data_IF_669211180070
#
_entry.id   IF_669211180070
#
_cell.length_a   1.000
_cell.length_b   1.000
_cell.length_c   1.000
_cell.angle_alpha   90.00
_cell.angle_beta   90.00
_cell.angle_gamma   90.00
#
_symmetry.space_group_name_H-M   'P 1'
#
loop_
_entity.id
_entity.type
_entity.pdbx_description
1 polymer ?
#
# COMPACT_ATOMS: atom_id res chain seq x y z
N UNK A 1 5.73 -11.89 -19.50
CA UNK A 1 6.55 -13.33 -19.88
C UNK A 1 7.73 -12.58 -20.01
N UNK A 2 8.85 -12.99 -19.65
CA UNK A 2 10.39 -12.47 -20.24
C UNK A 2 10.36 -12.39 -21.41
N UNK A 3 10.24 -13.39 -22.05
CA UNK A 3 10.33 -13.53 -23.32
C UNK A 3 10.00 -12.57 -24.22
N UNK A 4 9.26 -11.67 -23.35
CA UNK A 4 8.78 -10.19 -24.15
C UNK A 4 9.50 -8.98 -23.89
N UNK A 5 10.69 -9.18 -23.02
CA UNK A 5 11.54 -8.00 -23.02
C UNK A 5 12.24 -7.63 -23.87
N UNK A 6 12.81 -6.74 -24.21
CA UNK A 6 13.29 -6.23 -25.24
C UNK A 6 14.24 -6.23 -25.89
N UNK A 7 15.81 -7.01 -24.75
CA UNK A 7 16.27 -7.49 -24.82
C UNK A 7 16.52 -8.86 -24.11
N UNK A 8 17.88 -9.85 -24.81
CA UNK A 8 18.11 -10.67 -23.88
C UNK A 8 18.43 -10.95 -22.63
N UNK A 9 19.12 -9.66 -22.42
CA UNK A 9 19.56 -9.59 -20.82
C UNK A 9 18.63 -9.22 -19.92
N UNK A 10 17.81 -8.80 -20.58
CA UNK A 10 16.88 -8.16 -19.26
C UNK A 10 15.28 -9.31 -19.32
N UNK A 11 15.71 -10.76 -20.44
CA UNK A 11 15.15 -11.64 -20.03
C UNK A 11 15.41 -12.74 -19.43
N UNK A 12 16.94 -12.93 -19.22
CA UNK A 12 17.82 -13.78 -18.35
C UNK A 12 17.56 -12.92 -16.97
N UNK A 13 17.61 -11.75 -16.78
CA UNK A 13 17.40 -11.00 -15.54
C UNK A 13 16.04 -11.06 -14.90
N UNK A 14 14.88 -11.40 -15.85
CA UNK A 14 13.93 -11.39 -15.21
C UNK A 14 13.61 -12.78 -14.63
N UNK A 15 13.92 -13.80 -15.12
CA UNK A 15 13.92 -15.47 -15.35
C UNK A 15 14.65 -15.30 -13.92
N UNK A 16 15.87 -15.23 -13.72
CA UNK A 16 17.03 -14.88 -12.89
C UNK A 16 16.16 -14.50 -11.51
N UNK A 17 15.72 -13.73 -11.72
CA UNK A 17 15.01 -13.07 -10.15
C UNK A 17 13.74 -14.06 -10.14
N UNK A 18 12.93 -14.50 -10.70
CA UNK A 18 11.89 -15.54 -10.92
C UNK A 18 12.39 -16.41 -9.85
N UNK A 19 13.34 -17.34 -10.15
CA UNK A 19 14.13 -18.32 -10.05
C UNK A 19 14.43 -18.32 -8.16
N UNK A 20 15.20 -17.06 -7.81
CA UNK A 20 16.05 -16.61 -6.65
C UNK A 20 14.58 -16.93 -6.22
N UNK A 21 13.45 -15.92 -6.37
CA UNK A 21 12.09 -15.62 -5.65
C UNK A 21 11.47 -17.17 -5.11
N UNK A 22 11.70 -17.92 -5.99
CA UNK A 22 11.15 -19.74 -6.05
C UNK A 22 12.19 -20.67 -4.84
N UNK A 23 13.82 -20.05 -5.57
CA UNK A 23 14.21 -20.82 -4.73
C UNK A 23 14.62 -20.53 -3.02
N UNK A 24 14.51 -18.87 -2.85
CA UNK A 24 14.86 -18.40 -1.72
C UNK A 24 13.69 -18.93 -0.55
N UNK A 25 12.35 -19.18 -1.24
CA UNK A 25 10.88 -19.24 -0.35
C UNK A 25 11.60 -20.69 -0.28
N UNK A 26 11.78 -21.71 -1.09
CA UNK A 26 11.40 -23.29 -0.65
C UNK A 26 12.94 -23.48 0.22
N UNK A 27 14.00 -22.64 0.25
CA UNK A 27 15.25 -23.03 1.54
C UNK A 27 14.14 -22.70 2.62
N UNK A 28 13.52 -21.38 2.57
CA UNK A 28 13.04 -21.52 4.02
C UNK A 28 12.08 -21.67 4.50
N UNK A 29 11.45 -22.76 3.57
CA UNK A 29 10.32 -23.47 3.86
C UNK A 29 11.11 -25.11 4.46
N UNK A 30 12.03 -25.47 3.44
CA UNK A 30 13.39 -27.03 3.97
C UNK A 30 13.80 -26.12 5.32
N UNK A 31 13.80 -24.99 6.05
CA UNK A 31 14.48 -24.55 6.87
C UNK A 31 16.04 -24.73 6.61
N UNK A 32 16.37 -24.51 5.26
CA UNK A 32 17.91 -24.48 4.83
C UNK A 32 18.37 -22.84 5.09
N UNK A 33 17.63 -22.08 5.53
CA UNK A 33 17.97 -20.93 5.78
C UNK A 33 16.91 -20.36 7.22
N UNK A 34 17.79 -20.98 8.41
CA UNK A 34 16.52 -20.64 10.07
C UNK A 34 17.21 -19.54 10.22
N UNK A 35 16.22 -18.73 11.17
CA UNK A 35 16.31 -17.68 12.39
C UNK A 35 17.69 -17.81 12.99
N UNK A 36 17.72 -16.51 13.46
CA UNK A 36 19.22 -16.82 14.49
C UNK A 36 19.13 -17.80 15.61
N UNK A 37 17.89 -17.86 15.92
CA UNK A 37 17.69 -19.30 17.13
C UNK A 37 18.06 -20.51 16.14
N UNK A 38 18.17 -20.71 15.14
CA UNK A 38 18.27 -22.55 14.42
C UNK A 38 16.75 -22.53 14.39
N UNK A 39 15.43 -22.05 14.43
CA UNK A 39 14.29 -21.94 14.40
C UNK A 39 13.86 -21.85 12.91
N UNK A 40 12.83 -22.65 12.24
CA UNK A 40 12.32 -22.25 10.89
C UNK A 40 11.60 -21.12 10.78
N UNK A 41 11.87 -20.13 10.18
CA UNK A 41 10.14 -19.21 9.73
C UNK A 41 9.24 -19.64 9.75
N UNK A 42 8.32 -19.03 10.69
CA UNK A 42 6.84 -19.45 9.89
C UNK A 42 5.91 -17.99 9.84
N UNK A 43 6.29 -16.94 10.12
CA UNK A 43 6.37 -15.67 10.00
C UNK A 43 6.77 -14.59 8.88
N UNK A 44 6.28 -14.02 8.71
CA UNK A 44 6.60 -12.79 7.48
C UNK A 44 6.58 -11.46 7.58
N UNK A 45 7.27 -10.50 8.00
CA UNK A 45 6.80 -9.40 8.42
C UNK A 45 7.16 -8.71 7.11
N UNK A 46 5.93 -8.07 6.22
CA UNK A 46 6.37 -7.29 5.06
C UNK A 46 6.61 -6.09 5.70
N UNK A 47 7.29 -4.90 5.37
CA UNK A 47 7.55 -3.84 5.47
C UNK A 47 7.56 -2.62 4.37
N UNK A 48 6.55 -2.15 3.97
CA UNK A 48 6.25 -1.48 2.72
C UNK A 48 5.29 -0.32 2.64
N UNK A 49 4.83 0.42 1.37
CA UNK A 49 4.10 0.97 1.74
C UNK A 49 3.56 0.84 0.22
N UNK A 50 1.87 1.65 -0.21
CA UNK A 50 1.47 1.58 -1.82
C UNK A 50 1.67 0.08 -2.42
N UNK A 51 2.52 0.01 -3.65
CA UNK A 51 2.83 -0.63 -4.32
C UNK A 51 3.06 -2.16 -3.63
N UNK A 52 4.12 -1.84 -2.96
CA UNK A 52 4.65 -2.75 -1.80
C UNK A 52 3.96 -3.21 -0.96
N UNK A 53 2.89 -3.24 -0.39
CA UNK A 53 1.58 -3.51 0.28
C UNK A 53 0.75 -4.15 -0.39
N UNK A 54 -0.07 -3.16 -1.07
CA UNK A 54 -1.49 -3.08 -1.75
C UNK A 54 -1.94 -4.38 -2.37
N UNK A 55 -0.85 -5.07 -3.26
CA UNK A 55 -0.74 -5.35 -4.30
C UNK A 55 -0.87 -7.57 -3.55
N UNK A 56 0.66 -7.56 -2.92
CA UNK A 56 0.60 -8.38 -2.15
C UNK A 56 -0.43 -8.73 -1.06
N UNK A 57 -0.62 -7.84 -0.08
CA UNK A 57 -1.59 -7.82 0.67
C UNK A 57 -3.16 -8.66 0.25
N UNK A 58 -3.65 -7.95 -0.64
CA UNK A 58 -4.93 -8.17 -1.30
C UNK A 58 -4.86 -10.11 -1.78
N UNK A 59 -3.28 -10.31 -2.39
CA UNK A 59 -3.13 -11.58 -2.77
C UNK A 59 -3.40 -12.60 -1.71
N UNK A 60 -2.30 -12.12 -0.77
CA UNK A 60 -2.08 -12.83 0.28
C UNK A 60 -3.51 -13.34 0.91
N UNK A 61 -4.65 -12.57 1.37
CA UNK A 61 -5.67 -12.48 1.83
C UNK A 61 -6.51 -13.69 1.06
N UNK A 62 -6.59 -13.27 -0.52
CA UNK A 62 -7.38 -13.75 -1.57
C UNK A 62 -7.17 -15.22 -1.85
N UNK A 63 -5.70 -15.41 -1.40
CA UNK A 63 -5.09 -17.29 -1.56
C UNK A 63 -5.03 -17.95 -0.33
N UNK A 64 -5.38 -17.05 0.78
CA UNK A 64 -4.35 -17.66 1.96
C UNK A 64 -5.59 -19.22 2.39
N UNK A 65 -4.74 -20.23 2.53
CA UNK A 65 -4.78 -21.32 2.93
C UNK A 65 -4.77 -22.28 4.63
N UNK A 66 -5.49 -23.18 4.99
CA UNK A 66 -5.04 -23.32 6.59
C UNK A 66 -3.73 -23.62 6.49
N UNK A 67 -3.39 -24.79 5.39
CA UNK A 67 -2.19 -25.23 5.03
C UNK A 67 -0.78 -24.46 5.01
N UNK A 68 -0.65 -23.15 4.35
CA UNK A 68 0.43 -22.53 4.40
C UNK A 68 1.54 -22.74 5.44
N UNK A 69 3.26 -22.99 4.49
CA UNK A 69 4.04 -22.89 5.93
C UNK A 69 4.08 -21.39 6.37
N UNK A 70 3.91 -19.94 6.07
CA UNK A 70 4.06 -18.93 6.92
C UNK A 70 2.96 -18.19 6.69
N UNK A 71 2.77 -17.60 7.60
CA UNK A 71 1.64 -16.58 7.74
C UNK A 71 2.01 -15.03 7.88
N UNK A 72 1.53 -13.89 6.48
CA UNK A 72 2.50 -12.99 6.49
C UNK A 72 1.45 -11.93 7.09
N UNK A 73 2.50 -10.88 8.00
CA UNK A 73 2.18 -9.78 8.64
C UNK A 73 2.60 -8.45 7.73
N UNK A 74 1.92 -7.26 8.01
CA UNK A 74 2.22 -6.02 7.28
C UNK A 74 2.29 -4.87 7.90
N UNK A 75 3.56 -4.26 8.15
CA UNK A 75 3.42 -2.69 8.46
C UNK A 75 3.45 -1.80 7.07
N UNK A 76 2.42 -0.68 6.81
CA UNK A 76 2.50 -0.08 6.53
C UNK A 76 2.22 1.08 6.33
N UNK A 77 2.71 1.66 7.04
CA UNK A 77 2.28 2.75 7.79
C UNK A 77 3.58 3.39 8.72
N UNK A 78 3.74 4.50 8.70
CA UNK A 78 4.53 4.69 10.17
C UNK A 78 3.99 5.32 11.38
N UNK A 79 2.83 4.81 11.17
CA UNK A 79 2.04 4.80 12.98
C UNK A 79 2.44 4.17 14.13
N UNK A 80 2.79 4.67 15.24
CA UNK A 80 3.48 3.85 16.26
C UNK A 80 2.08 2.55 16.62
N UNK A 81 1.11 3.29 17.10
CA UNK A 81 -0.03 2.23 17.46
C UNK A 81 -0.10 1.01 16.28
N UNK A 82 0.16 1.31 15.70
CA UNK A 82 0.03 -0.12 13.99
C UNK A 82 1.21 -0.54 14.28
N UNK A 83 1.93 -0.43 14.43
CA UNK A 83 3.39 -0.63 14.46
C UNK A 83 3.36 -1.46 15.87
N UNK A 84 2.92 -0.98 16.96
CA UNK A 84 2.76 -1.71 17.84
C UNK A 84 2.51 -2.96 18.12
N UNK A 85 0.67 -2.89 17.50
CA UNK A 85 0.05 -3.75 17.39
C UNK A 85 0.14 -4.96 16.43
N UNK A 86 1.18 -4.89 15.87
CA UNK A 86 1.99 -6.22 14.56
C UNK A 86 3.10 -6.30 15.26
N UNK A 87 3.75 -5.72 16.44
CA UNK A 87 4.92 -6.27 17.23
C UNK A 87 4.22 -6.90 18.62
N UNK A 88 3.62 -6.64 18.77
CA UNK A 88 2.43 -7.64 19.99
C UNK A 88 2.12 -9.00 19.76
N UNK A 89 2.15 -8.57 18.26
CA UNK A 89 1.18 -9.95 18.19
C UNK A 89 2.34 -11.24 17.46
N UNK A 90 3.62 -10.37 16.92
CA UNK A 90 5.07 -11.06 16.91
C UNK A 90 5.90 -11.42 18.30
N UNK A 91 5.82 -10.94 19.19
CA UNK A 91 6.63 -10.80 20.35
C UNK A 91 6.98 -12.02 20.75
N UNK A 92 6.62 -13.57 20.81
CA UNK A 92 6.62 -14.69 21.14
C UNK A 92 7.47 -15.54 20.15
N UNK A 93 7.04 -14.93 18.53
CA UNK A 93 7.21 -15.17 17.40
C UNK A 93 8.77 -15.06 16.80
N UNK A 94 9.01 -13.95 17.33
CA UNK A 94 10.04 -13.09 16.57
C UNK A 94 11.63 -13.73 16.20
N UNK A 95 11.87 -14.35 16.77
CA UNK A 95 12.84 -15.72 16.51
C UNK A 95 12.59 -16.14 15.33
N UNK A 96 11.19 -16.36 15.17
CA UNK A 96 10.63 -17.69 14.16
C UNK A 96 9.75 -16.50 13.03
N UNK A 97 10.46 -15.21 12.96
CA UNK A 97 9.93 -14.34 11.70
C UNK A 97 11.05 -13.93 11.06
N UNK A 98 10.81 -13.84 9.82
CA UNK A 98 11.50 -13.17 8.73
C UNK A 98 11.30 -11.74 8.37
N UNK A 99 11.53 -10.68 7.93
CA UNK A 99 11.53 -9.02 7.66
C UNK A 99 11.71 -9.29 6.88
N UNK A 100 10.94 -8.91 5.77
CA UNK A 100 10.72 -8.32 3.89
C UNK A 100 11.02 -6.82 3.93
N UNK A 101 11.71 -5.95 3.47
CA UNK A 101 11.75 -4.38 3.72
C UNK A 101 11.77 -4.07 2.03
N UNK A 102 10.54 -3.31 1.77
CA UNK A 102 10.45 -3.55 0.40
C UNK A 102 10.25 -2.08 -0.26
N UNK A 103 11.65 -1.14 -0.35
CA UNK A 103 11.45 0.15 -1.04
C UNK A 103 12.17 0.04 -2.28
N UNK A 104 11.42 0.84 -3.35
CA UNK A 104 12.30 0.68 -4.34
C UNK A 104 14.35 1.76 -4.53
N UNK A 105 13.67 3.07 -3.92
CA UNK A 105 14.39 3.81 -3.84
C UNK A 105 15.35 3.73 -2.35
N UNK A 106 14.84 3.16 -1.64
CA UNK A 106 15.44 2.55 -0.35
C UNK A 106 15.18 4.11 0.50
N UNK A 107 14.34 5.17 0.48
CA UNK A 107 14.42 6.42 0.75
C UNK A 107 13.49 7.19 1.54
N UNK A 108 12.27 6.08 0.97
CA UNK A 108 11.06 5.79 1.26
C UNK A 108 10.45 5.94 2.76
N UNK A 109 10.13 6.97 3.82
CA UNK A 109 10.46 7.31 5.06
C UNK A 109 9.59 6.37 5.64
N UNK A 110 8.70 6.42 5.34
CA UNK A 110 7.72 5.12 5.89
C UNK A 110 8.36 3.74 6.40
N UNK A 111 8.71 3.49 5.12
CA UNK A 111 9.28 1.60 5.29
C UNK A 111 10.54 2.44 6.31
N UNK A 112 11.45 3.61 6.37
CA UNK A 112 12.79 3.53 6.73
C UNK A 112 11.97 3.61 8.24
N UNK A 113 11.54 4.59 8.64
CA UNK A 113 10.94 4.42 10.12
C UNK A 113 10.48 3.04 10.71
N UNK A 114 9.59 2.75 9.62
CA UNK A 114 9.10 1.38 10.62
C UNK A 114 9.95 0.37 10.87
N UNK A 115 11.18 0.16 9.75
CA UNK A 115 12.37 -0.67 9.35
C UNK A 115 13.06 -0.41 10.83
N UNK A 116 13.28 0.79 11.26
CA UNK A 116 13.97 1.36 12.55
C UNK A 116 13.61 0.93 13.41
N UNK A 117 11.81 1.46 14.18
CA UNK A 117 11.70 0.75 14.77
C UNK A 117 11.16 -1.12 15.04
N UNK A 118 10.84 -1.58 14.31
CA UNK A 118 11.05 -3.16 13.96
C UNK A 118 12.53 -3.33 14.23
N UNK A 119 13.40 -2.57 13.99
CA UNK A 119 15.14 -3.01 14.53
C UNK A 119 15.35 -3.14 15.96
N UNK A 120 14.41 -2.02 16.68
CA UNK A 120 14.38 -1.69 18.01
C UNK A 120 13.64 -2.88 19.04
N UNK A 121 12.77 -3.32 18.11
CA UNK A 121 12.28 -4.94 18.87
C UNK A 121 13.04 -6.19 18.94
N UNK A 122 13.81 -5.95 17.76
CA UNK A 122 14.28 -7.07 17.69
C UNK A 122 15.31 -7.10 18.62
N UNK A 123 15.97 -6.12 18.89
CA UNK A 123 17.07 -5.62 19.70
C UNK A 123 17.22 -5.94 21.35
N UNK A 124 15.42 -5.86 21.65
CA UNK A 124 14.94 -6.02 23.21
C UNK A 124 14.77 -7.04 23.80
N UNK A 125 14.83 -7.86 22.00
CA UNK A 125 14.73 -9.10 22.68
C UNK A 125 16.35 -10.36 22.27
N UNK A 126 17.21 -9.53 21.88
CA UNK A 126 18.45 -10.08 21.95
C UNK A 126 18.54 -10.48 20.67
N UNK A 127 17.88 -10.46 19.71
CA UNK A 127 17.49 -10.90 18.56
C UNK A 127 18.45 -9.58 17.19
N UNK A 128 19.38 -10.45 16.61
CA UNK A 128 19.76 -8.99 15.17
C UNK A 128 18.88 -9.47 14.10
N UNK A 129 18.26 -7.93 13.87
CA UNK A 129 17.48 -8.26 13.14
C UNK A 129 18.40 -8.43 11.66
N UNK A 130 19.68 -8.28 11.49
CA UNK A 130 20.04 -8.51 10.05
C UNK A 130 20.41 -10.18 9.45
N UNK A 131 20.25 -10.98 10.46
CA UNK A 131 20.26 -12.20 10.48
C UNK A 131 18.71 -13.06 10.28
N UNK A 132 17.72 -12.12 10.05
CA UNK A 132 16.42 -12.49 9.82
C UNK A 132 15.55 -11.28 8.99
N UNK A 133 16.56 -10.46 8.55
CA UNK A 133 16.10 -9.67 6.74
C UNK A 133 16.52 -10.00 5.82
N UNK A 134 15.52 -9.58 4.94
CA UNK A 134 15.87 -9.52 3.32
C UNK A 134 15.17 -8.42 2.92
N UNK A 135 15.74 -7.88 2.01
CA UNK A 135 15.14 -6.13 1.02
C UNK A 135 14.80 -6.65 -0.75
N UNK A 136 14.14 -5.90 -0.92
CA UNK A 136 14.11 -5.72 -2.40
C UNK A 136 13.72 -4.44 -2.76
N UNK A 137 14.56 -4.31 -3.55
CA UNK A 137 14.62 -2.45 -3.73
C UNK A 137 15.46 -2.79 -4.98
N UNK A 138 15.80 -1.70 -5.56
CA UNK A 138 16.86 -0.86 -6.81
C UNK A 138 18.36 -1.14 -6.41
N UNK A 139 18.96 -2.05 -7.26
CA UNK A 139 20.21 -2.17 -7.13
C UNK A 139 20.90 -0.69 -6.99
N UNK A 140 21.63 -0.83 -5.95
CA UNK A 140 22.60 0.74 -5.65
C UNK A 140 22.04 1.78 -4.82
N UNK A 141 20.82 1.16 -4.76
CA UNK A 141 20.20 2.49 -3.75
C UNK A 141 20.63 2.24 -2.18
N UNK A 142 20.18 3.39 -1.39
CA UNK A 142 20.82 3.08 0.08
C UNK A 142 20.02 2.16 0.64
N UNK A 143 18.85 1.28 0.32
CA UNK A 143 19.29 -0.15 1.00
C UNK A 143 19.63 -1.35 0.96
N UNK A 144 19.94 -0.90 -0.55
CA UNK A 144 20.60 -2.29 -1.24
C UNK A 144 22.00 -1.72 -0.68
N UNK A 145 22.69 -0.56 -0.25
CA UNK A 145 24.22 -0.65 -0.39
C UNK A 145 24.50 -0.89 1.41
N UNK A 146 23.25 -0.62 2.08
CA UNK A 146 22.73 -1.06 3.74
C UNK A 146 23.00 -2.46 3.94
N UNK A 147 22.57 -2.83 3.38
CA UNK A 147 22.20 -4.70 3.53
C UNK A 147 23.11 -5.44 3.11
N UNK A 148 24.04 -4.87 2.03
CA UNK A 148 24.78 -4.94 1.65
C UNK A 148 26.28 -5.13 2.84
N UNK A 149 26.12 -3.86 3.37
CA UNK A 149 26.93 -3.63 4.00
C UNK A 149 27.05 -4.71 5.72
N UNK A 150 25.26 -4.61 6.20
CA UNK A 150 25.30 -5.02 7.34
C UNK A 150 25.14 -6.56 6.88
N UNK A 151 25.30 -7.34 5.77
CA UNK A 151 24.94 -8.69 5.61
C UNK A 151 23.83 -9.37 5.79
N UNK A 152 22.75 -9.29 5.16
CA UNK A 152 21.40 -9.24 5.24
C UNK A 152 21.27 -10.82 4.71
N UNK A 153 20.00 -11.23 4.56
CA UNK A 153 20.07 -13.02 4.21
C UNK A 153 20.19 -12.74 2.84
N UNK A 154 19.42 -11.96 2.13
CA UNK A 154 19.43 -11.30 0.82
C UNK A 154 18.97 -10.29 0.04
N UNK A 155 19.19 -10.10 -1.22
CA UNK A 155 18.84 -8.73 -1.66
C UNK A 155 17.85 -9.48 -3.19
N UNK A 156 16.51 -8.89 -3.32
CA UNK A 156 16.28 -9.40 -4.40
C UNK A 156 15.54 -7.38 -5.56
N UNK A 157 15.97 -8.01 -7.00
CA UNK A 157 15.97 -6.81 -7.18
C UNK A 157 14.11 -5.77 -7.14
N UNK A 158 14.55 -4.90 -7.57
CA UNK A 158 13.00 -3.95 -7.88
C UNK A 158 13.42 -2.63 -9.24
N UNK A 159 13.32 -2.95 -10.48
CA UNK A 159 14.18 -2.25 -11.61
C UNK A 159 13.19 -1.07 -11.85
N UNK A 160 14.22 -0.25 -11.98
CA UNK A 160 13.61 1.45 -12.15
C UNK A 160 12.45 1.48 -13.45
N UNK A 161 12.15 0.19 -14.82
CA UNK A 161 11.33 0.42 -15.24
C UNK A 161 9.55 -0.21 -14.30
N UNK A 162 9.66 -1.02 -13.53
CA UNK A 162 8.60 -0.95 -12.97
C UNK A 162 8.00 -0.12 -12.12
N UNK A 163 7.09 0.61 -12.18
CA UNK A 163 6.00 1.04 -11.24
C UNK A 163 5.96 0.24 -9.82
N UNK A 164 5.26 1.22 -8.71
CA UNK A 164 4.92 0.64 -7.41
C UNK A 164 3.33 -0.03 -7.41
N UNK A 165 2.57 0.72 -8.23
CA UNK A 165 1.15 -0.30 -8.58
C UNK A 165 1.61 -1.47 -9.53
N UNK A 166 2.48 -1.30 -10.36
CA UNK A 166 2.45 -2.70 -11.13
C UNK A 166 3.11 -3.53 -10.83
N UNK A 167 3.85 -3.31 -9.39
CA UNK A 167 5.06 -4.09 -8.89
C UNK A 167 4.89 -5.43 -8.55
N UNK A 168 3.36 -5.84 -8.61
CA UNK A 168 3.00 -7.32 -8.31
C UNK A 168 3.16 -8.58 -8.97
N UNK A 169 3.76 -8.80 -9.97
CA UNK A 169 4.32 -9.41 -10.90
C UNK A 169 6.22 -9.52 -10.65
N UNK A 170 6.64 -8.43 -9.97
CA UNK A 170 7.96 -8.52 -9.46
C UNK A 170 8.41 -9.04 -8.42
N UNK A 171 9.62 -9.08 -8.10
CA UNK A 171 9.59 -9.60 -6.74
C UNK A 171 9.49 -8.78 -5.23
N UNK A 172 8.75 -7.74 -5.50
CA UNK A 172 7.61 -7.66 -4.85
C UNK A 172 6.64 -7.72 -4.39
N UNK A 173 5.75 -8.57 -5.11
CA UNK A 173 4.57 -9.16 -5.15
C UNK A 173 4.75 -10.79 -5.16
N UNK A 174 5.69 -11.51 -5.51
CA UNK A 174 6.27 -12.85 -5.56
C UNK A 174 7.13 -13.29 -4.70
N UNK A 175 7.84 -12.72 -4.14
CA UNK A 175 8.63 -12.91 -2.97
C UNK A 175 7.64 -13.00 -1.76
N UNK A 176 6.75 -12.51 -1.35
CA UNK A 176 5.96 -12.14 -0.02
C UNK A 176 5.31 -13.70 -0.35
N UNK A 177 4.27 -13.92 -1.61
CA UNK A 177 3.48 -14.75 -1.78
C UNK A 177 4.06 -16.01 -2.35
N UNK A 178 5.28 -16.27 -2.43
CA UNK A 178 5.86 -17.45 -2.73
C UNK A 178 5.99 -18.05 -0.76
N UNK A 179 6.50 -16.58 -0.07
CA UNK A 179 7.06 -17.14 1.37
C UNK A 179 5.68 -17.36 1.90
N UNK A 180 4.44 -17.50 1.69
CA UNK A 180 3.62 -18.00 2.15
C UNK A 180 2.66 -19.17 1.73
N UNK A 181 4.02 -19.52 0.52
CA UNK A 181 3.63 -20.95 0.23
C UNK A 181 2.23 -20.75 -1.15
N UNK A 182 2.15 -19.79 -1.35
CA UNK A 182 1.08 -19.52 -2.53
C UNK A 182 2.16 -20.12 -4.13
N UNK A 183 1.52 -20.65 -5.21
CA UNK A 183 2.03 -21.26 -6.51
C UNK A 183 2.33 -20.03 -7.53
N UNK A 184 3.63 -19.24 -7.33
CA UNK A 184 3.42 -18.27 -7.71
C UNK A 184 4.24 -17.87 -9.54
N UNK A 185 3.99 -19.55 -9.83
CA UNK A 185 4.01 -19.80 -11.45
C UNK A 185 2.91 -19.88 -11.88
N UNK A 186 1.24 -20.48 -11.34
CA UNK A 186 0.23 -20.11 -11.69
C UNK A 186 -0.15 -19.09 -11.50
N UNK A 187 0.38 -18.31 -10.74
CA UNK A 187 -0.21 -16.66 -10.56
C UNK A 187 0.54 -15.93 -12.02
N UNK A 188 1.61 -15.99 -12.33
CA UNK A 188 2.49 -15.63 -13.53
C UNK A 188 1.80 -16.58 -14.93
N UNK A 189 1.13 -17.09 -14.71
CA UNK A 189 0.75 -18.40 -15.91
C UNK A 189 -0.37 -17.71 -16.30
N UNK A 190 -1.11 -17.38 -15.72
CA UNK A 190 -2.76 -16.60 -15.72
C UNK A 190 -2.53 -15.36 -16.23
N UNK A 191 -1.39 -14.46 -15.62
CA UNK A 191 -0.95 -13.21 -16.44
C UNK A 191 -0.29 -13.44 -17.65
N UNK A 192 0.27 -14.09 -17.80
CA UNK A 192 0.94 -14.42 -19.42
C UNK A 192 -0.07 -15.04 -20.20
N UNK A 193 -1.72 -15.69 -20.03
CA UNK A 193 -2.38 -16.08 -20.30
C UNK A 193 -3.15 -15.08 -21.05
N UNK A 194 -3.57 -13.70 -19.92
CA UNK A 194 -4.26 -12.49 -20.24
C UNK A 194 -3.22 -12.08 -21.03
N UNK A 195 -2.23 -11.47 -20.91
CA UNK A 195 -1.26 -10.76 -21.98
C UNK A 195 -1.58 -11.20 -23.68
N UNK A 196 -1.25 -12.32 -23.49
CA UNK A 196 -1.63 -13.17 -24.60
C UNK A 196 -2.81 -12.90 -25.31
N UNK A 197 -3.71 -12.97 -25.17
CA UNK A 197 -5.19 -12.85 -25.22
C UNK A 197 -5.46 -11.26 -25.13
N UNK A 198 -5.06 -9.97 -24.40
CA UNK A 198 -5.00 -8.83 -25.03
C UNK A 198 -3.98 -8.33 -25.95
N UNK A 199 -3.16 -8.56 -26.87
CA UNK A 199 -2.49 -8.49 -27.38
C UNK A 199 -3.55 -8.75 -28.69
N UNK A 200 -4.92 -9.66 -28.70
CA UNK A 200 -5.47 -9.21 -30.28
C UNK A 200 -6.17 -8.05 -30.49
N UNK A 201 -5.63 -7.31 -31.56
CA UNK A 201 -5.75 -6.53 -32.18
C UNK A 201 -7.34 -5.87 -32.83
N UNK A 202 -8.36 -7.19 -32.61
CA UNK A 202 -9.37 -7.29 -33.07
C UNK A 202 -10.26 -6.84 -31.37
N UNK A 203 -11.01 -5.88 -31.64
CA UNK A 203 -11.64 -4.83 -30.04
C UNK A 203 -12.64 -5.96 -29.21
N UNK A 204 -12.98 -6.46 -30.45
CA UNK A 204 -14.24 -7.29 -29.84
C UNK A 204 -13.50 -9.07 -29.22
N UNK A 205 -12.43 -9.11 -29.38
CA UNK A 205 -12.08 -10.19 -28.86
C UNK A 205 -10.74 -10.13 -27.96
N UNK A 206 -10.44 -8.93 -27.42
CA UNK A 206 -9.59 -8.31 -26.43
C UNK A 206 -10.67 -7.94 -25.18
N UNK A 207 -10.59 -8.49 -24.11
CA UNK A 207 -11.41 -7.84 -23.13
C UNK A 207 -10.95 -6.93 -22.94
N UNK A 208 -9.30 -6.64 -22.27
CA UNK A 208 -9.20 -5.75 -21.55
C UNK A 208 -9.23 -4.02 -22.97
N UNK A 209 -9.70 -4.38 -24.31
CA UNK A 209 -9.61 -3.24 -25.02
C UNK A 209 -11.27 -3.00 -25.31
N UNK A 210 -11.78 -4.35 -25.14
CA UNK A 210 -13.52 -3.43 -24.31
C UNK A 210 -14.03 -3.00 -23.24
N UNK A 211 -13.37 -3.36 -21.98
CA UNK A 211 -13.58 -2.86 -20.70
C UNK A 211 -12.90 -1.13 -20.61
N UNK A 212 -11.54 -0.97 -21.77
CA UNK A 212 -11.41 0.50 -21.80
C UNK A 212 -12.37 0.73 -22.35
N UNK A 213 -13.29 0.46 -23.69
CA UNK A 213 -13.80 1.13 -24.39
C UNK A 213 -15.08 1.13 -23.29
N UNK A 214 -15.65 0.54 -22.60
CA UNK A 214 -16.76 0.61 -21.93
C UNK A 214 -17.02 1.68 -20.78
N UNK A 215 -15.69 1.82 -20.27
CA UNK A 215 -15.23 2.99 -19.16
C UNK A 215 -15.09 4.51 -20.04
N UNK A 216 -14.66 4.08 -21.25
CA UNK A 216 -14.41 5.57 -22.18
C UNK A 216 -16.08 6.35 -22.85
N UNK A 217 -16.75 5.14 -23.22
CA UNK A 217 -18.21 5.51 -23.22
C UNK A 217 -18.72 5.84 -21.51
N UNK A 218 -18.54 5.27 -21.08
CA UNK A 218 -19.83 6.38 -19.42
C UNK A 218 -18.84 7.18 -19.31
N UNK A 219 -17.61 7.30 -19.26
CA UNK A 219 -16.91 8.98 -18.84
C UNK A 219 -16.57 9.64 -19.91
N UNK A 220 -17.58 9.48 -21.05
CA UNK A 220 -16.90 10.22 -22.08
C UNK A 220 -15.55 11.02 -22.07
N UNK A 221 -14.87 9.86 -22.29
CA UNK A 221 -12.82 10.70 -22.10
C UNK A 221 -12.70 11.67 -21.32
N UNK A 222 -13.74 11.90 -20.70
CA UNK A 222 -13.53 13.21 -19.80
C UNK A 222 -13.52 12.66 -18.06
N UNK A 223 -13.21 11.53 -17.62
CA UNK A 223 -13.23 11.76 -16.24
C UNK A 223 -14.07 11.90 -15.21
N UNK A 224 -14.02 12.14 -14.12
CA UNK A 224 -15.24 12.74 -13.17
C UNK A 224 -15.97 11.47 -13.05
N UNK A 225 -16.16 10.17 -13.06
CA UNK A 225 -17.19 9.29 -12.78
C UNK A 225 -16.35 8.55 -11.61
N UNK A 226 -17.38 7.53 -10.55
CA UNK A 226 -17.19 6.48 -9.94
C UNK A 226 -16.87 5.10 -10.73
N UNK A 227 -16.08 4.36 -10.09
CA UNK A 227 -16.04 2.83 -10.43
C UNK A 227 -16.56 2.01 -9.55
N UNK A 228 -18.07 1.94 -9.28
CA UNK A 228 -17.95 0.58 -8.19
C UNK A 228 -17.50 -0.71 -8.37
N UNK A 229 -16.59 -1.02 -7.74
CA UNK A 229 -15.76 -2.24 -7.41
C UNK A 229 -17.21 -3.44 -6.60
N UNK A 230 -17.72 -4.55 -7.29
CA UNK A 230 -18.74 -5.50 -6.09
C UNK A 230 -18.05 -6.84 -6.42
N UNK A 231 -17.22 -6.84 -6.15
CA UNK A 231 -16.94 -8.87 -5.96
C UNK A 231 -17.87 -9.72 -4.81
N UNK A 232 -18.98 -10.69 -5.52
CA UNK A 232 -18.93 -11.38 -4.96
C UNK A 232 -18.59 -12.10 -4.32
N UNK A 233 -17.48 -11.98 -3.69
CA UNK A 233 -16.54 -13.19 -2.78
C UNK A 233 -15.82 -12.82 -2.00
N UNK A 234 -16.19 -13.27 -0.93
CA UNK A 234 -14.92 -12.69 0.42
C UNK A 234 -13.66 -12.47 0.30
N UNK A 235 -13.08 -13.75 -0.33
CA UNK A 235 -11.98 -13.49 -1.14
C UNK A 235 -11.25 -12.37 -1.45
N UNK A 236 -11.81 -11.90 -2.10
CA UNK A 236 -11.85 -10.25 -3.07
C UNK A 236 -12.32 -9.29 -2.53
N UNK A 237 -12.50 -9.01 -1.14
CA UNK A 237 -12.72 -7.77 -0.35
C UNK A 237 -11.74 -6.90 -0.39
N UNK A 238 -10.23 -7.22 -0.73
CA UNK A 238 -9.30 -6.18 -1.10
C UNK A 238 -9.21 -5.61 -1.99
N UNK A 239 -9.44 -6.61 -2.92
CA UNK A 239 -9.82 -5.73 -4.87
C UNK A 239 -9.71 -4.60 -5.41
N UNK A 240 -10.81 -4.07 -4.77
CA UNK A 240 -11.21 -2.51 -4.60
C UNK A 240 -10.11 -2.09 -4.32
N UNK A 241 -9.33 -1.99 -2.91
CA UNK A 241 -8.05 -1.27 -2.63
C UNK A 241 -6.81 -1.19 -3.74
N UNK A 242 -6.76 -2.81 -3.63
CA UNK A 242 -5.42 -2.67 -4.71
C UNK A 242 -5.41 -1.80 -5.98
N UNK A 243 -7.38 -1.51 -6.45
CA UNK A 243 -7.87 -1.06 -7.84
C UNK A 243 -7.68 0.06 -7.63
N UNK A 244 -8.02 1.20 -6.38
CA UNK A 244 -7.75 2.32 -5.78
C UNK A 244 -6.47 2.63 -6.21
N UNK A 245 -5.22 2.26 -6.06
CA UNK A 245 -4.06 2.59 -6.40
C UNK A 245 -4.01 2.55 -7.82
N UNK A 246 -4.15 0.82 -8.96
CA UNK A 246 -3.97 1.16 -10.17
C UNK A 246 -4.57 2.00 -10.77
N UNK A 247 -5.50 2.07 -11.10
CA UNK A 247 -6.78 2.70 -11.61
C UNK A 247 -6.71 4.70 -10.97
N UNK A 248 -6.58 4.54 -9.50
CA UNK A 248 -6.51 6.39 -9.53
C UNK A 248 -5.40 7.05 -9.95
N UNK A 249 -4.17 6.39 -9.39
CA UNK A 249 -2.69 6.66 -9.42
C UNK A 249 -2.20 6.91 -11.30
N UNK A 250 -2.99 5.92 -11.40
CA UNK A 250 -2.76 5.71 -13.25
C UNK A 250 -3.64 7.02 -14.22
N UNK A 251 -4.71 7.61 -13.70
CA UNK A 251 -5.78 7.74 -14.82
C UNK A 251 -5.68 9.13 -13.85
N UNK A 252 -5.45 9.43 -12.79
CA UNK A 252 -5.72 11.15 -12.22
C UNK A 252 -4.37 11.81 -12.44
N UNK A 253 -4.34 12.62 -13.60
CA UNK A 253 -3.65 13.47 -14.38
C UNK A 253 -4.35 15.07 -14.19
N UNK A 254 -3.53 15.85 -13.99
CA UNK A 254 -3.60 17.15 -14.83
C UNK A 254 -3.55 17.27 -15.67
N UNK A 255 -2.59 16.93 -16.26
CA UNK A 255 -2.11 17.21 -18.33
C UNK A 255 -2.57 15.63 -18.89
N UNK A 256 -2.50 16.10 -19.64
CA UNK A 256 -2.05 14.87 -20.88
C UNK A 256 -0.75 15.01 -21.65
N UNK A 257 -0.85 14.53 -22.65
CA UNK A 257 0.52 13.69 -22.65
C UNK A 257 0.88 14.99 -23.75
N UNK A 258 0.02 16.14 -24.58
CA UNK A 258 0.38 17.41 -25.04
C UNK A 258 0.80 18.56 -24.47
N UNK A 259 0.62 18.35 -22.62
CA UNK A 259 0.57 19.15 -21.62
C UNK A 259 -0.83 20.32 -21.58
N UNK A 260 -1.39 19.92 -22.42
CA UNK A 260 -3.17 20.31 -21.81
C UNK A 260 -3.80 19.98 -20.57
N UNK A 261 -4.19 20.92 -19.27
CA UNK A 261 -5.03 20.76 -18.22
C UNK A 261 -6.28 20.39 -18.52
N UNK A 262 -6.09 18.94 -18.43
CA UNK A 262 -7.61 17.94 -18.93
C UNK A 262 -8.27 17.45 -17.29
N UNK A 263 -7.34 17.33 -15.95
CA UNK A 263 -7.68 16.77 -14.79
C UNK A 263 -8.68 15.55 -14.81
N UNK A 264 -8.13 14.58 -15.57
CA UNK A 264 -8.43 13.70 -16.03
C UNK A 264 -8.71 12.48 -14.71
N UNK A 265 -9.58 11.45 -14.39
CA UNK A 265 -9.40 10.93 -13.28
C UNK A 265 -10.48 9.85 -13.11
N UNK A 266 -10.37 8.28 -12.73
CA UNK A 266 -11.77 7.77 -12.16
C UNK A 266 -12.07 7.13 -10.78
N UNK A 267 -12.52 7.33 -9.54
CA UNK A 267 -12.36 7.43 -8.67
C UNK A 267 -13.20 5.88 -7.79
N UNK A 268 -12.28 5.33 -7.67
CA UNK A 268 -12.80 3.70 -6.79
C UNK A 268 -13.05 3.86 -5.73
N UNK A 269 -13.86 2.65 -5.70
CA UNK A 269 -14.82 2.22 -4.28
C UNK A 269 -15.92 0.86 -4.26
N UNK A 270 -15.63 0.64 -3.42
CA UNK A 270 -16.43 -0.59 -3.01
C UNK A 270 -15.33 -1.95 -2.15
N UNK A 271 -16.01 -2.73 -1.88
CA UNK A 271 -15.88 -4.03 -1.08
C UNK A 271 -16.34 -4.89 -1.59
N UNK A 272 -17.04 -5.57 -0.87
CA UNK A 272 -18.08 -6.79 -1.60
C UNK A 272 -19.29 -7.02 -1.59
N UNK A 273 -20.09 -7.29 -2.81
CA UNK A 273 -21.13 -7.87 -2.41
C UNK A 273 -21.28 -9.41 -1.43
N UNK A 274 -22.64 -9.47 -0.53
CA UNK A 274 -23.87 -8.78 -0.61
C UNK A 274 -23.44 -7.36 1.00
N UNK A 275 -22.69 -7.55 1.39
CA UNK A 275 -22.45 -6.27 2.54
C UNK A 275 -22.45 -5.18 2.20
N UNK A 276 -22.06 -4.63 1.01
CA UNK A 276 -21.99 -3.14 0.17
C UNK A 276 -23.69 -2.89 0.11
N UNK A 277 -23.92 -3.72 -0.17
CA UNK A 277 -26.10 -3.93 -0.38
C UNK A 277 -26.26 -2.73 1.22
N UNK A 278 -25.61 -3.16 2.09
CA UNK A 278 -26.15 -2.88 3.24
C UNK A 278 -25.37 -1.65 3.62
N UNK A 279 -25.23 -0.91 3.05
CA UNK A 279 -23.89 0.11 3.05
C UNK A 279 -24.21 1.41 2.37
N UNK A 280 -24.07 1.13 1.24
CA UNK A 280 -24.47 2.40 0.06
C UNK A 280 -25.21 2.10 -1.30
N UNK A 281 -25.59 0.94 -1.27
CA UNK A 281 -26.78 0.34 -2.39
C UNK A 281 -27.91 1.85 -2.32
N UNK A 282 -28.36 1.85 -1.59
CA UNK A 282 -29.47 2.83 -1.67
C UNK A 282 -29.38 4.29 -2.63
N UNK A 283 -27.83 4.77 -2.29
CA UNK A 283 -27.08 6.18 -2.64
C UNK A 283 -26.99 5.21 -4.40
N UNK A 284 -26.92 4.13 -4.75
CA UNK A 284 -26.10 4.10 -5.99
C UNK A 284 -27.81 3.97 -6.78
N UNK A 285 -29.06 3.06 -6.12
CA UNK A 285 -29.91 2.60 -6.95
C UNK A 285 -30.98 4.29 -7.09
N UNK A 286 -30.72 5.82 -6.14
CA UNK A 286 -31.62 6.43 -5.91
C UNK A 286 -30.91 8.19 -6.16
N UNK A 287 -29.47 8.33 -5.63
CA UNK A 287 -28.95 9.08 -5.83
C UNK A 287 -28.33 9.46 -7.18
N UNK A 288 -27.26 10.78 -6.98
CA UNK A 288 -26.37 10.85 -8.36
C UNK A 288 -26.24 9.41 -9.43
N UNK A 289 -26.13 10.14 -10.84
CA UNK A 289 -25.81 8.97 -11.89
C UNK A 289 -24.90 9.16 -12.41
N UNK A 290 -23.88 9.40 -11.61
CA UNK A 290 -21.96 9.63 -11.71
C UNK A 290 -21.24 8.61 -11.52
N UNK A 291 -21.68 7.48 -11.58
CA UNK A 291 -20.75 5.90 -11.12
C UNK A 291 -20.82 4.84 -12.35
N UNK A 292 -20.54 3.87 -12.36
CA UNK A 292 -21.21 2.78 -13.27
C UNK A 292 -20.37 1.68 -12.07
N UNK A 293 -20.73 0.40 -12.59
CA UNK A 293 -20.60 -0.49 -11.11
C UNK A 293 -19.66 -1.81 -12.14
N UNK A 294 -18.69 -2.37 -11.44
CA UNK A 294 -18.31 -3.19 -11.83
C UNK A 294 -18.20 -4.86 -11.25
N UNK A 295 -18.84 -5.58 -11.15
CA UNK A 295 -19.34 -6.69 -11.07
C UNK A 295 -18.36 -7.86 -11.10
N UNK A 296 -17.82 -8.10 -10.17
CA UNK A 296 -16.95 -9.67 -10.23
C UNK A 296 -17.53 -10.75 -9.81
N UNK A 297 -18.11 -11.71 -11.01
CA UNK A 297 -18.90 -12.99 -10.66
C UNK A 297 -17.64 -13.78 -10.20
N UNK A 298 -17.39 -14.98 -9.31
CA UNK A 298 -16.80 -16.23 -9.39
C UNK A 298 -17.67 -17.26 -9.00
N UNK A 299 -17.58 -18.30 -10.01
CA UNK A 299 -18.32 -19.20 -10.38
C UNK A 299 -18.34 -20.11 -9.16
N UNK A 300 -17.31 -20.32 -8.85
CA UNK A 300 -17.00 -21.27 -7.95
C UNK A 300 -16.61 -20.96 -6.54
N UNK A 301 -18.08 -21.43 -5.73
CA UNK A 301 -18.38 -21.36 -4.58
C UNK A 301 -16.99 -21.81 -3.73
N UNK A 302 -16.91 -22.77 -3.57
CA UNK A 302 -15.40 -23.00 -2.20
C UNK A 302 -15.25 -24.96 -2.88
N UNK A 303 -13.93 -24.98 -2.52
CA UNK A 303 -13.24 -26.16 -2.75
C UNK A 303 -14.42 -27.62 -2.61
N UNK A 304 -14.99 -27.70 -1.55
CA UNK A 304 -15.52 -28.85 -0.92
C UNK A 304 -17.13 -28.61 -1.65
N UNK A 305 -18.15 -29.46 -1.69
CA UNK A 305 -19.35 -29.19 -1.83
C UNK A 305 -20.23 -28.51 -1.01
N UNK A 306 -20.89 -27.57 -1.42
CA UNK A 306 -21.67 -26.82 -0.72
C UNK A 306 -23.12 -27.48 -0.01
N UNK A 307 -23.23 -27.03 1.25
CA UNK A 307 -24.14 -28.03 2.23
C UNK A 307 -25.44 -26.98 1.49
N UNK A 308 -26.95 -27.70 1.55
CA UNK A 308 -27.73 -27.28 1.38
C UNK A 308 -28.37 -26.80 3.07
N UNK A 309 -28.62 -25.30 2.97
CA UNK A 309 -29.15 -24.52 4.21
C UNK A 309 -30.80 -24.37 4.34
N UNK A 310 -31.81 -24.39 3.03
CA UNK A 310 -32.95 -23.92 2.82
C UNK A 310 -33.33 -25.02 1.61
N UNK A 311 -34.41 -25.51 1.77
CA UNK A 311 -34.30 -26.57 0.47
C UNK A 311 -33.67 -27.01 -0.44
N UNK A 312 -33.60 -26.71 -1.50
CA UNK A 312 -32.08 -26.93 -2.55
C UNK A 312 -31.47 -26.12 -2.62
N UNK A 313 -31.20 -25.04 -1.73
CA UNK A 313 -31.05 -24.21 -1.84
C UNK A 313 -29.29 -24.05 -1.01
N UNK A 314 -28.07 -23.77 -1.50
CA UNK A 314 -27.07 -22.96 -0.91
C UNK A 314 -26.68 -21.69 -0.21
N UNK A 315 -25.36 -21.69 0.43
CA UNK A 315 -24.87 -20.06 1.00
C UNK A 315 -24.73 -19.67 -0.70
N UNK A 316 -24.17 -20.51 -1.79
CA UNK A 316 -23.59 -20.03 -2.79
C UNK A 316 -24.66 -19.64 -3.94
N UNK A 317 -25.73 -20.41 -3.78
CA UNK A 317 -26.79 -20.04 -4.64
C UNK A 317 -27.67 -18.66 -4.04
N UNK A 318 -27.43 -18.52 -2.71
CA UNK A 318 -27.96 -17.09 -2.50
C UNK A 318 -27.09 -15.86 -2.74
N UNK A 319 -25.88 -16.28 -2.82
CA UNK A 319 -24.84 -14.99 -3.32
C UNK A 319 -25.08 -14.74 -4.62
N UNK A 320 -25.44 -15.67 -5.22
CA UNK A 320 -25.39 -15.52 -6.73
C UNK A 320 -26.80 -14.72 -7.02
N UNK A 321 -27.68 -15.10 -6.51
CA UNK A 321 -29.34 -14.49 -7.23
C UNK A 321 -29.11 -13.39 -6.48
N UNK A 322 -28.07 -12.58 -5.40
CA UNK A 322 -28.42 -10.99 -4.68
C UNK A 322 -27.20 -10.61 -5.85
N UNK A 323 -26.54 -10.88 -6.10
CA UNK A 323 -25.72 -10.39 -7.18
C UNK A 323 -26.37 -9.88 -8.59
N UNK A 324 -27.30 -11.26 -9.20
CA UNK A 324 -28.27 -10.99 -10.26
C UNK A 324 -29.30 -10.26 -9.71
N UNK A 325 -30.26 -10.11 -8.69
CA UNK A 325 -31.02 -9.00 -8.35
C UNK A 325 -30.39 -7.78 -7.93
N UNK A 326 -29.23 -7.50 -7.62
CA UNK A 326 -28.24 -6.36 -7.55
C UNK A 326 -28.63 -5.88 -8.96
N UNK A 327 -27.71 -6.60 -9.79
CA UNK A 327 -27.72 -6.06 -10.87
C UNK A 327 -29.02 -5.57 -12.05
N UNK A 328 -29.91 -6.35 -11.80
CA UNK A 328 -30.99 -6.03 -12.48
C UNK A 328 -31.79 -4.55 -11.89
N UNK A 329 -31.43 -4.52 -10.72
CA UNK A 329 -32.48 -3.63 -9.89
C UNK A 329 -31.54 -2.17 -10.08
N UNK A 330 -30.34 -2.06 -10.54
CA UNK A 330 -29.54 -0.92 -11.56
C UNK A 330 -29.85 -0.91 -12.70
N UNK A 331 -30.05 -2.04 -13.36
CA UNK A 331 -30.45 -1.87 -15.05
C UNK A 331 -32.14 -1.14 -14.98
N UNK A 332 -32.79 -1.80 -14.18
CA UNK A 332 -34.20 -0.96 -14.24
C UNK A 332 -34.09 0.76 -14.04
N UNK A 333 -33.49 1.03 -12.90
CA UNK A 333 -32.81 2.52 -12.52
C UNK A 333 -31.90 2.77 -13.59
N UNK A 334 -31.81 2.33 -14.63
CA UNK A 334 -30.54 3.10 -15.66
C UNK A 334 -29.36 3.42 -15.38
N UNK A 335 -29.15 2.80 -14.55
CA UNK A 335 -27.45 2.17 -13.79
C UNK A 335 -27.02 1.36 -14.37
N UNK A 336 -25.67 2.49 -15.24
CA UNK A 336 -24.71 1.52 -15.88
C UNK A 336 -23.75 0.20 -15.45
N UNK A 337 -24.05 -0.89 -15.53
CA UNK A 337 -22.71 -2.21 -14.75
C UNK A 337 -22.29 -2.72 -15.97
N UNK A 338 -20.93 -3.40 -15.85
CA UNK A 338 -20.39 -4.37 -16.38
C UNK A 338 -19.79 -5.74 -15.42
N UNK A 339 -20.05 -7.16 -16.17
CA UNK A 339 -19.90 -8.05 -15.09
C UNK A 339 -18.46 -8.83 -15.87
N UNK A 340 -17.64 -9.07 -14.78
CA UNK A 340 -16.16 -10.03 -15.53
C UNK A 340 -16.55 -11.57 -14.30
N UNK A 341 -16.54 -11.96 -14.88
CA UNK A 341 -16.94 -13.37 -14.78
C UNK A 341 -15.58 -14.01 -14.67
N UNK A 342 -15.22 -14.85 -13.85
CA UNK A 342 -13.77 -15.52 -13.54
C UNK A 342 -14.32 -16.67 -12.80
N UNK A 343 -13.55 -18.47 -12.99
CA UNK A 343 -13.63 -19.48 -12.60
C UNK A 343 -13.63 -19.46 -11.38
N UNK A 344 -12.91 -19.48 -10.70
CA UNK A 344 -12.25 -19.49 -9.68
C UNK A 344 -11.81 -18.53 -8.93
N UNK A 345 -10.91 -18.80 -7.66
CA UNK A 345 -9.94 -17.78 -7.01
C UNK A 345 -8.52 -18.47 -6.88
N UNK A 346 -8.05 -19.18 -8.08
CA UNK A 346 -6.96 -19.76 -7.82
C UNK A 346 -5.92 -18.89 -7.96
N UNK A 347 -4.34 -19.16 -8.00
CA UNK A 347 -3.39 -17.97 -8.21
C UNK A 347 -3.85 -18.02 -9.91
N UNK A 348 -3.74 -18.42 -10.74
CA UNK A 348 -4.11 -18.31 -12.44
C UNK A 348 -5.17 -17.70 -12.50
N UNK A 349 -6.55 -17.67 -12.25
CA UNK A 349 -7.65 -16.92 -12.54
C UNK A 349 -6.94 -15.26 -11.86
N UNK A 350 -6.64 -15.58 -10.80
CA UNK A 350 -6.46 -13.92 -10.26
C UNK A 350 -5.00 -13.29 -10.75
N UNK A 351 -4.48 -13.63 -11.22
CA UNK A 351 -2.99 -13.64 -11.86
C UNK A 351 -3.61 -12.88 -13.35
N UNK A 352 -4.44 -13.85 -13.91
CA UNK A 352 -5.26 -13.56 -15.20
C UNK A 352 -5.99 -11.67 -15.17
N UNK A 353 -7.26 -12.16 -13.82
CA UNK A 353 -7.75 -11.27 -13.62
C UNK A 353 -7.04 -9.59 -13.44
N UNK A 354 -6.02 -9.47 -12.60
CA UNK A 354 -4.67 -8.64 -12.39
C UNK A 354 -4.28 -8.26 -13.63
N UNK A 355 -3.85 -8.91 -14.91
CA UNK A 355 -3.31 -8.57 -16.06
C UNK A 355 -4.47 -7.90 -16.86
N UNK A 356 -5.18 -8.49 -16.59
CA UNK A 356 -6.60 -7.83 -17.02
C UNK A 356 -6.70 -6.29 -16.93
N UNK A 357 -7.15 -5.83 -15.39
CA UNK A 357 -7.07 -4.70 -15.21
C UNK A 357 -5.66 -3.55 -15.85
N UNK A 358 -4.22 -3.98 -15.12
CA UNK A 358 -3.36 -3.72 -15.78
C UNK A 358 -3.20 -3.33 -17.18
N UNK A 359 -3.42 -3.88 -17.85
CA UNK A 359 -4.20 -3.75 -19.30
C UNK A 359 -5.17 -2.57 -19.79
N UNK A 360 -6.20 -2.59 -19.05
CA UNK A 360 -7.38 -1.96 -19.27
C UNK A 360 -7.04 -0.32 -19.24
N UNK A 361 -6.58 -0.11 -17.68
CA UNK A 361 -5.74 1.07 -17.45
C UNK A 361 -4.85 1.99 -18.52
N UNK A 362 -4.13 0.54 -18.75
CA UNK A 362 -2.75 0.89 -20.02
C UNK A 362 -3.71 1.80 -21.78
N UNK A 363 -5.18 0.54 -21.48
CA UNK A 363 -5.43 1.45 -22.88
C UNK A 363 -6.12 2.06 -22.44
N UNK A 364 -6.86 2.49 -21.64
CA UNK A 364 -7.68 3.70 -21.30
C UNK A 364 -7.42 4.97 -21.23
N UNK A 365 -6.17 4.57 -21.00
CA UNK A 365 -4.90 5.91 -20.71
C UNK A 365 -4.68 6.53 -21.95
N UNK A 366 -4.34 5.44 -22.95
CA UNK A 366 -3.97 6.00 -24.37
C UNK A 366 -4.90 6.60 -25.10
N UNK A 367 -6.50 5.99 -24.55
CA UNK A 367 -7.84 6.50 -25.04
C UNK A 367 -8.39 7.63 -24.50
N UNK A 368 -7.33 8.35 -23.87
CA UNK A 368 -8.01 10.24 -22.98
C UNK A 368 -6.09 10.54 -23.20
N UNK A 369 -5.59 9.86 -23.92
CA UNK A 369 -4.21 10.59 -23.91
C UNK A 369 -3.33 11.17 -23.00
N UNK A 370 -3.47 10.34 -22.04
CA UNK A 370 -2.48 10.35 -20.39
C UNK A 370 -1.22 9.56 -20.59
N UNK A 371 -0.12 9.77 -19.80
CA UNK A 371 0.61 9.00 -18.91
C UNK A 371 -0.13 8.12 -17.92
N UNK A 372 -0.50 7.11 -17.99
CA UNK A 372 -0.17 6.31 -16.83
C UNK A 372 0.64 6.01 -16.10
N UNK A 373 2.25 6.06 -16.55
CA UNK A 373 3.12 5.29 -15.42
C UNK A 373 3.60 6.27 -14.75
N UNK A 374 3.68 7.72 -14.30
CA UNK A 374 4.12 8.16 -13.92
C UNK A 374 3.10 8.96 -13.17
N UNK A 375 3.93 9.42 -11.65
CA UNK A 375 2.72 10.42 -10.69
C UNK A 375 3.57 11.38 -10.15
N UNK A 376 3.31 12.64 -10.65
CA UNK A 376 4.07 13.77 -10.44
C UNK A 376 3.68 14.28 -8.91
N UNK A 377 2.53 14.08 -8.46
CA UNK A 377 1.91 14.99 -7.80
C UNK A 377 2.32 13.95 -5.94
N UNK A 378 2.61 12.91 -5.81
CA UNK A 378 3.37 12.33 -4.95
C UNK A 378 4.61 12.90 -4.41
N UNK A 379 5.32 13.42 -4.79
CA UNK A 379 6.21 14.24 -4.17
C UNK A 379 5.40 15.81 -3.78
N UNK A 380 4.68 16.28 -4.07
CA UNK A 380 4.57 17.31 -3.39
C UNK A 380 3.93 17.22 -1.38
N UNK A 381 3.07 15.92 -1.31
CA UNK A 381 3.43 15.52 -0.29
C UNK A 381 4.27 15.58 0.67
N UNK A 382 5.03 14.78 0.32
CA UNK A 382 6.70 14.39 0.84
C UNK A 382 8.10 15.27 1.27
N UNK A 383 7.76 16.72 0.38
CA UNK A 383 8.00 18.28 0.53
C UNK A 383 7.57 18.46 1.77
N UNK A 384 6.26 18.84 1.50
CA UNK A 384 5.50 19.61 2.57
C UNK A 384 6.34 18.45 4.41
N UNK A 385 5.91 17.61 4.36
CA UNK A 385 6.43 16.40 5.22
C UNK A 385 8.15 16.97 5.76
N UNK A 386 8.73 17.04 4.71
CA UNK A 386 9.99 17.37 5.25
C UNK A 386 10.43 18.63 6.25
N UNK A 387 9.57 20.05 5.36
CA UNK A 387 9.52 21.28 5.88
C UNK A 387 9.04 21.05 7.09
N UNK A 388 7.74 20.45 7.24
CA UNK A 388 7.21 20.38 9.24
C UNK A 388 8.61 19.95 9.64
N UNK A 389 9.06 18.35 9.41
CA UNK A 389 10.05 18.23 10.45
C UNK A 389 11.14 18.68 10.19
N UNK A 390 11.57 19.51 9.46
CA UNK A 390 12.63 20.86 9.68
C UNK A 390 12.33 21.64 10.68
N UNK A 391 10.66 22.32 10.69
CA UNK A 391 10.17 23.18 11.45
C UNK A 391 10.17 22.86 12.88
N UNK A 392 9.72 21.44 13.43
CA UNK A 392 9.82 20.82 14.15
C UNK A 392 11.45 20.59 14.80
N UNK A 393 12.24 20.37 14.11
CA UNK A 393 13.35 20.16 14.94
C UNK A 393 14.50 21.53 15.01
N UNK A 394 13.82 22.77 14.78
CA UNK A 394 14.03 24.06 15.04
C UNK A 394 13.73 24.36 16.14
N UNK A 395 12.55 24.06 16.27
CA UNK A 395 12.00 24.88 17.18
C UNK A 395 12.27 23.59 18.77
N UNK A 396 12.58 22.54 18.99
CA UNK A 396 12.98 22.34 19.90
C UNK A 396 14.65 22.49 19.84
N UNK A 397 15.56 22.85 18.64
CA UNK A 397 17.08 23.52 18.91
C UNK A 397 16.75 24.81 19.79
N UNK A 398 15.60 25.43 19.14
CA UNK A 398 15.42 26.90 20.22
C UNK A 398 15.28 26.60 21.33
N UNK A 399 14.17 25.77 21.83
CA UNK A 399 13.65 25.37 22.87
C UNK A 399 14.55 25.08 24.15
N UNK A 400 15.77 23.98 23.87
CA UNK A 400 16.49 23.17 24.49
C UNK A 400 18.10 24.52 24.77
N UNK A 401 17.85 25.63 23.87
CA UNK A 401 18.84 26.70 23.90
C UNK A 401 18.43 27.66 24.66
N UNK A 402 17.63 27.80 25.54
CA UNK A 402 16.90 29.07 26.08
C UNK A 402 17.12 29.06 27.38
N UNK A 403 17.64 30.60 27.90
CA UNK A 403 17.51 30.54 29.51
C UNK A 403 16.16 30.29 30.32
N UNK A 404 15.28 30.84 29.58
CA UNK A 404 13.66 30.78 30.27
C UNK A 404 13.15 29.66 30.15
N UNK A 405 12.72 28.85 30.79
CA UNK A 405 11.76 27.58 30.82
C UNK A 405 10.21 27.42 29.64
N UNK A 406 9.74 28.73 29.92
CA UNK A 406 8.77 29.08 29.17
C UNK A 406 8.93 30.63 28.24
N UNK A 407 8.07 30.42 27.38
CA UNK A 407 8.42 31.70 25.97
C UNK A 407 6.55 31.42 25.36
N UNK A 408 6.29 32.55 25.05
CA UNK A 408 5.30 33.35 24.07
C UNK A 408 5.47 32.03 22.77
N UNK A 409 4.06 31.58 21.75
CA UNK A 409 4.10 31.33 20.57
C UNK A 409 4.74 31.97 19.21
N UNK A 410 4.83 33.41 19.45
CA UNK A 410 5.26 34.53 18.68
C UNK A 410 6.79 34.73 19.22
N UNK A 411 7.32 34.44 20.28
CA UNK A 411 8.53 34.60 21.01
C UNK A 411 10.08 33.25 20.45
N UNK A 412 8.90 32.19 20.18
CA UNK A 412 9.78 30.98 19.53
C UNK A 412 9.66 31.07 17.88
N UNK A 413 8.80 31.66 17.14
CA UNK A 413 8.89 31.31 16.36
C UNK A 413 9.87 32.53 15.89
N UNK A 414 9.96 33.76 16.49
CA UNK A 414 10.77 34.94 15.88
C UNK A 414 12.42 34.15 16.34
N UNK A 415 12.54 33.41 17.29
CA UNK A 415 13.97 32.96 17.18
C UNK A 415 14.20 31.80 16.53
N UNK A 416 13.47 31.32 16.06
CA UNK A 416 13.34 30.02 14.89
C UNK A 416 13.84 31.51 13.71
N UNK A 417 13.44 31.95 13.14
CA UNK A 417 13.38 32.89 12.18
C UNK A 417 15.06 33.60 12.24
N UNK A 418 15.19 34.23 13.36
CA UNK A 418 16.40 35.05 13.43
C UNK A 418 17.62 33.70 13.53
N UNK A 419 17.43 32.24 14.08
CA UNK A 419 18.48 31.30 13.49
C UNK A 419 18.43 31.23 12.14
N UNK A 420 17.51 31.25 11.35
CA UNK A 420 17.61 30.99 9.95
C UNK A 420 18.31 31.12 8.81
N UNK A 421 19.11 32.77 9.54
CA UNK A 421 19.98 33.47 8.27
C UNK A 421 19.12 34.20 7.41
N UNK A 422 19.84 35.01 6.35
CA UNK A 422 19.44 35.59 5.40
C UNK A 422 18.23 34.80 4.50
N UNK A 423 17.48 33.81 4.88
CA UNK A 423 16.39 33.67 4.17
C UNK A 423 15.07 33.73 5.22
N UNK A 424 14.73 35.11 4.71
CA UNK A 424 13.56 35.38 5.92
C UNK A 424 12.62 34.81 5.22
N UNK A 425 12.20 33.50 5.14
CA UNK A 425 10.54 32.55 5.50
C UNK A 425 10.41 32.83 7.01
N UNK A 426 9.32 33.59 6.77
CA UNK A 426 8.35 33.73 8.40
C UNK A 426 7.93 32.30 8.70
N UNK A 427 7.79 32.41 9.90
CA UNK A 427 7.45 30.68 10.07
C UNK A 427 5.93 30.72 10.43
N UNK A 428 5.28 29.89 9.91
CA UNK A 428 3.65 29.50 9.51
C UNK A 428 3.43 29.16 11.66
N UNK A 429 2.95 30.06 12.13
CA UNK A 429 2.66 30.02 13.10
C UNK A 429 1.78 29.31 14.05
N UNK A 430 0.27 28.62 12.97
CA UNK A 430 -0.69 27.83 12.88
C UNK A 430 0.41 26.29 12.74
N UNK A 431 0.99 26.25 11.71
CA UNK A 431 2.13 24.61 11.70
C UNK A 431 3.11 24.48 12.86
N UNK A 432 3.35 25.79 13.74
CA UNK A 432 4.50 25.59 14.64
C UNK A 432 3.38 25.33 15.79
N UNK A 433 2.21 25.53 15.95
CA UNK A 433 1.47 25.61 16.81
C UNK A 433 0.68 23.76 17.33
N UNK A 434 0.45 23.71 15.83
CA UNK A 434 0.11 21.78 15.76
C UNK A 434 1.10 20.72 15.80
N UNK A 435 2.50 21.54 16.18
CA UNK A 435 3.65 20.71 15.80
C UNK A 435 4.02 20.68 17.55
N UNK A 436 3.64 21.84 17.87
CA UNK A 436 3.92 21.55 20.03
C UNK A 436 2.76 20.81 20.08
N UNK A 437 1.69 21.23 19.95
CA UNK A 437 0.11 20.63 20.48
C UNK A 437 0.55 18.96 20.77
N UNK A 438 1.22 18.47 19.21
CA UNK A 438 1.76 16.79 19.30
C UNK A 438 2.58 16.81 20.16
N UNK A 439 4.05 17.22 20.47
CA UNK A 439 4.91 17.20 20.84
C UNK A 439 4.72 17.07 22.58
N UNK A 440 3.55 18.11 22.74
CA UNK A 440 2.96 17.99 24.26
C UNK A 440 2.57 16.95 25.06
N UNK A 441 1.79 15.65 23.94
CA UNK A 441 0.63 14.86 24.19
C UNK A 441 1.68 13.39 23.96
N UNK A 442 2.96 13.77 22.86
CA UNK A 442 4.02 12.64 22.87
C UNK A 442 5.48 12.98 23.37
N UNK A 443 5.85 12.54 24.47
CA UNK A 443 7.35 13.23 24.69
C UNK A 443 7.89 12.27 24.78
N UNK A 444 9.32 12.82 24.77
CA UNK A 444 10.30 11.66 24.49
C UNK A 444 10.63 11.63 25.31
N UNK A 445 11.83 10.12 25.85
CA UNK A 445 11.86 9.30 26.88
C UNK A 445 12.58 10.56 28.10
N UNK A 446 13.58 11.18 27.48
CA UNK A 446 14.16 12.49 28.19
C UNK A 446 14.03 14.01 28.23
N UNK A 447 12.62 14.11 27.62
CA UNK A 447 12.17 15.28 27.44
C UNK A 447 10.69 15.74 27.38
N UNK A 448 10.04 16.56 27.99
CA UNK A 448 8.45 16.78 27.52
C UNK A 448 8.34 18.68 27.37
N UNK A 449 7.45 18.78 26.58
CA UNK A 449 6.74 20.08 26.36
C UNK A 449 5.61 20.17 26.73
N UNK A 450 5.13 21.63 27.30
CA UNK A 450 4.01 22.15 28.07
C UNK A 450 3.61 22.81 27.09
N UNK A 451 2.10 22.84 26.56
CA UNK A 451 1.53 23.55 25.84
C UNK A 451 0.35 24.06 26.74
N UNK A 452 0.55 25.45 27.46
CA UNK A 452 -0.38 25.99 28.23
C UNK A 452 -1.00 27.26 26.83
N UNK A 453 -2.52 27.09 26.73
CA UNK A 453 -3.38 27.22 25.31
C UNK A 453 -3.88 28.54 26.32
N UNK A 454 -3.82 30.12 25.68
CA UNK A 454 -4.39 31.19 26.38
C UNK A 454 -5.53 31.36 25.73
N UNK A 455 -7.06 31.94 26.44
CA UNK A 455 -8.16 32.16 25.96
C UNK A 455 -8.15 33.08 24.86
N UNK A 456 -7.03 33.76 24.16
CA UNK A 456 -6.80 34.73 23.35
C UNK A 456 -6.05 34.08 21.81
N UNK A 457 -5.77 34.72 21.06
CA UNK A 457 -5.26 34.30 19.83
C UNK A 457 -3.95 33.55 19.99
N UNK A 458 -4.15 32.50 19.07
CA UNK A 458 -2.96 31.33 18.89
C UNK A 458 -1.23 32.19 19.35
N UNK A 459 -0.91 33.35 19.14
CA UNK A 459 0.32 33.99 19.41
C UNK A 459 0.83 33.97 21.09
N UNK A 460 -0.30 34.68 22.21
CA UNK A 460 -0.20 34.67 23.74
C UNK A 460 -0.34 32.57 23.99
N UNK A 461 -0.36 31.70 23.60
CA UNK A 461 -0.10 30.39 23.65
C UNK A 461 1.00 30.41 24.32
N UNK A 462 1.71 29.79 25.38
CA UNK A 462 3.36 29.35 26.03
C UNK A 462 3.44 28.04 25.57
N UNK A 463 4.43 27.86 25.73
CA UNK A 463 5.19 27.00 25.57
C UNK A 463 6.29 26.65 26.68
N UNK A 464 6.57 25.69 27.49
CA UNK A 464 7.39 24.81 28.68
C UNK A 464 8.22 23.50 28.16
N UNK A 465 9.42 23.92 28.10
CA UNK A 465 9.86 22.54 28.34
C UNK A 465 10.95 22.64 29.38
N UNK A 466 11.25 21.00 30.07
CA UNK A 466 11.36 20.28 31.02
C UNK A 466 12.17 19.52 30.30
N UNK A 467 13.64 19.42 30.22
CA UNK A 467 14.49 18.40 30.80
C UNK A 467 14.17 17.37 31.76
N UNK A 468 14.31 16.27 31.88
CA UNK A 468 13.21 15.17 32.58
C UNK A 468 15.14 15.06 34.12
N UNK A 469 16.26 15.13 33.30
CA UNK A 469 17.16 15.26 34.31
C UNK A 469 17.17 16.76 35.61
N UNK A 470 16.46 17.23 35.07
CA UNK A 470 15.86 18.72 36.14
C UNK A 470 14.61 18.41 36.64
N UNK A 471 13.39 17.02 35.88
CA UNK A 471 12.43 16.83 36.59
C UNK A 471 12.21 16.09 38.31
N UNK A 472 13.27 15.54 38.22
CA UNK A 472 13.54 14.92 39.96
C UNK A 472 13.37 16.52 40.49
N UNK A 473 12.94 17.40 40.59
CA UNK A 473 13.11 18.14 41.80
C UNK A 473 11.39 18.91 41.80
N UNK A 474 10.47 18.70 41.02
CA UNK A 474 9.40 19.00 40.87
C UNK A 474 8.35 18.06 41.32
N UNK A 475 8.31 16.84 41.85
CA UNK A 475 7.58 16.07 42.22
C UNK A 475 6.59 16.19 43.82
N UNK A 476 7.34 17.80 44.07
CA UNK A 476 6.55 18.21 45.59
C UNK A 476 5.66 19.59 45.50
N UNK A 477 4.72 19.63 44.75
CA UNK A 477 3.65 20.46 44.63
C UNK A 477 2.44 19.93 43.87
#
# INVERSE_FOLDING_TARGET
APELAPVRELQEEIRNAQDQVMDFAWRVHQGLIPGQTGQKFRHILIIGIGGSHLGPYFLSEALWQKENPCTLHFINNTDPDGIDRIMDLLEEKLAATLTVVISKSGTTVETRNSMEEVRIFYGRQGLDFTRQAVCITRKDSMLDEMSKAEGWLASFPMWDWVGGRTSLFSPAGLLPLALQGINVRELLEGACQCDALTRCRDTRKNPAALMALMWYTRTKGRGGQHMVILPYKDRLELLGKYLQQLVMESLGKEKDLEGTTVCQGITVYGNKGTADQHAFMQQLLEGPNDFFVQFIEVLKDRKDPSPKIAEDSSSGDYLQAFMIGTRNALSQRGRESMTLTIPDTSPKSLGALIALFERTVSLYAQLIHINAYHQPAVELGKKGAHEVIRLKNQALAALRTRKEPSCSLEALAQTIEDSAGSVKNSVDKDVLFQILQHLAVNPYQDERIFLEIGEGPLDQSRVRWINNEKAGALHQY
#
